data_IF_404906233619
#
_entry.id   IF_404906233619
#
_cell.length_a   1.000
_cell.length_b   1.000
_cell.length_c   1.000
_cell.angle_alpha   90.00
_cell.angle_beta   90.00
_cell.angle_gamma   90.00
#
_symmetry.space_group_name_H-M   'P 1'
#
loop_
_entity.id
_entity.type
_entity.pdbx_description
1 polymer ?
#
# COMPACT_ATOMS: atom_id res chain seq x y z
N UNK A 1 -27.98 -14.85 -38.02
CA UNK A 1 -26.85 -14.59 -38.38
C UNK A 1 -25.98 -13.61 -37.27
N UNK A 2 -27.47 -13.13 -36.62
CA UNK A 2 -27.42 -11.71 -35.56
C UNK A 2 -26.93 -12.26 -34.41
N UNK A 3 -26.50 -13.45 -33.85
CA UNK A 3 -26.03 -13.81 -32.16
C UNK A 3 -24.79 -14.05 -32.32
N UNK A 4 -23.53 -14.20 -33.02
CA UNK A 4 -22.05 -13.77 -33.30
C UNK A 4 -22.14 -12.83 -33.39
N UNK A 5 -22.62 -11.54 -34.02
CA UNK A 5 -22.19 -10.06 -34.10
C UNK A 5 -22.17 -9.55 -32.80
N UNK A 6 -23.39 -9.56 -32.18
CA UNK A 6 -23.85 -9.24 -30.93
C UNK A 6 -22.66 -9.88 -29.89
N UNK A 7 -22.48 -11.23 -29.93
CA UNK A 7 -21.67 -11.81 -28.73
C UNK A 7 -20.13 -11.12 -28.85
N UNK A 8 -19.51 -10.81 -30.16
CA UNK A 8 -18.24 -10.61 -30.65
C UNK A 8 -18.04 -8.84 -29.85
N UNK A 9 -19.33 -8.27 -30.40
CA UNK A 9 -19.76 -6.73 -30.00
C UNK A 9 -19.34 -6.52 -28.25
N UNK A 10 -20.30 -6.65 -27.73
CA UNK A 10 -20.12 -7.21 -26.28
C UNK A 10 -18.34 -7.35 -25.72
N UNK A 11 -17.96 -8.42 -26.44
CA UNK A 11 -16.79 -9.14 -25.72
C UNK A 11 -15.73 -8.06 -26.14
N UNK A 12 -15.56 -7.25 -27.45
CA UNK A 12 -14.60 -5.94 -27.24
C UNK A 12 -15.11 -4.79 -26.67
N UNK A 13 -16.10 -4.77 -26.07
CA UNK A 13 -16.67 -3.64 -25.17
C UNK A 13 -16.26 -3.73 -24.11
N UNK A 14 -16.24 -5.20 -23.45
CA UNK A 14 -16.04 -5.55 -22.37
C UNK A 14 -14.07 -5.64 -21.85
N UNK A 15 -13.45 -5.83 -23.15
CA UNK A 15 -12.14 -5.97 -23.42
C UNK A 15 -11.57 -4.75 -23.11
N UNK A 16 -12.21 -3.32 -23.86
CA UNK A 16 -11.50 -1.89 -24.04
C UNK A 16 -11.87 -1.35 -22.14
N UNK A 17 -13.56 -1.87 -21.78
CA UNK A 17 -13.32 -1.42 -20.24
C UNK A 17 -12.34 -1.74 -19.36
N UNK A 18 -12.01 -3.08 -19.55
CA UNK A 18 -10.97 -3.46 -18.76
C UNK A 18 -9.14 -3.16 -19.13
N UNK A 19 -9.42 -2.77 -20.43
CA UNK A 19 -7.81 -2.24 -20.79
C UNK A 19 -7.85 -0.65 -20.53
N UNK A 20 -8.96 0.19 -20.09
CA UNK A 20 -8.86 1.90 -19.89
C UNK A 20 -8.45 1.72 -18.75
N UNK A 21 -8.19 1.13 -18.05
CA UNK A 21 -7.79 1.07 -16.51
C UNK A 21 -6.33 1.67 -16.06
N UNK A 22 -5.49 1.14 -17.39
CA UNK A 22 -3.93 1.05 -16.95
C UNK A 22 -3.05 2.04 -16.72
N UNK A 23 -3.87 3.17 -17.87
CA UNK A 23 -3.09 4.57 -17.20
C UNK A 23 -3.39 5.03 -15.91
N UNK A 24 -4.67 5.02 -15.26
CA UNK A 24 -4.95 5.26 -14.24
C UNK A 24 -4.26 4.70 -13.02
N UNK A 25 -4.20 2.98 -13.02
CA UNK A 25 -3.42 2.04 -12.72
C UNK A 25 -1.77 2.63 -12.03
N UNK A 26 -1.06 3.28 -13.13
CA UNK A 26 0.09 3.62 -13.44
C UNK A 26 0.11 4.72 -12.58
N UNK A 27 -0.35 5.63 -12.91
CA UNK A 27 -0.61 6.59 -11.92
C UNK A 27 -1.00 6.57 -10.68
N UNK A 28 -2.29 5.53 -10.20
CA UNK A 28 -1.98 5.23 -8.37
C UNK A 28 -0.51 4.39 -8.13
N UNK A 29 -0.19 3.58 -8.73
CA UNK A 29 0.88 3.04 -8.45
C UNK A 29 2.28 3.65 -7.96
N UNK A 30 2.46 4.61 -8.81
CA UNK A 30 3.70 5.95 -8.86
C UNK A 30 3.14 6.83 -7.83
N UNK A 31 2.02 7.02 -7.24
CA UNK A 31 1.61 8.22 -6.44
C UNK A 31 1.84 7.11 -4.91
N UNK A 32 1.53 6.04 -5.32
CA UNK A 32 1.64 4.50 -4.08
C UNK A 32 3.06 5.00 -3.49
N UNK A 33 3.91 4.80 -4.44
CA UNK A 33 5.36 4.86 -3.60
C UNK A 33 5.39 6.40 -3.05
N UNK A 34 5.30 7.68 -3.81
CA UNK A 34 5.68 8.63 -3.06
C UNK A 34 5.33 8.49 -1.87
N UNK A 35 4.13 8.49 -2.10
CA UNK A 35 2.88 8.15 0.10
C UNK A 35 3.82 7.61 1.03
N UNK A 36 3.89 6.27 0.49
CA UNK A 36 4.72 5.27 0.81
C UNK A 36 6.21 5.34 1.57
N UNK A 37 6.86 5.78 0.67
CA UNK A 37 8.28 6.64 0.69
C UNK A 37 8.09 7.67 2.26
N UNK A 38 6.82 8.38 2.00
CA UNK A 38 6.66 9.46 2.91
C UNK A 38 6.82 8.83 4.18
N UNK A 39 5.58 7.89 4.51
CA UNK A 39 5.37 7.47 5.60
C UNK A 39 6.29 7.11 6.74
N UNK A 40 7.72 6.71 6.62
CA UNK A 40 8.94 6.30 6.94
C UNK A 40 9.38 7.50 7.39
N UNK A 41 9.42 8.79 7.28
CA UNK A 41 9.72 10.29 8.07
C UNK A 41 9.76 10.07 9.18
N UNK A 42 8.40 10.25 9.39
CA UNK A 42 8.03 10.12 11.08
C UNK A 42 8.30 9.44 11.86
N UNK A 43 8.47 7.98 11.27
CA UNK A 43 9.11 7.17 12.00
C UNK A 43 10.42 7.14 12.69
N UNK A 44 11.19 7.96 11.46
CA UNK A 44 12.78 8.44 11.92
C UNK A 44 12.73 9.35 13.15
N UNK A 45 11.74 9.87 13.39
CA UNK A 45 11.42 10.68 14.84
C UNK A 45 11.48 10.22 15.74
N UNK A 46 11.68 8.70 16.56
CA UNK A 46 11.12 8.15 17.31
C UNK A 46 12.30 7.34 17.44
N UNK A 47 13.30 7.33 18.08
CA UNK A 47 14.45 6.50 18.78
C UNK A 47 13.87 6.33 19.89
N UNK A 48 13.33 5.05 20.01
CA UNK A 48 12.12 5.55 21.65
C UNK A 48 13.04 4.07 22.26
N UNK A 49 13.87 3.22 22.32
CA UNK A 49 13.53 2.29 22.87
C UNK A 49 12.35 0.85 22.84
N UNK A 50 11.30 1.81 22.43
CA UNK A 50 10.21 0.75 22.01
C UNK A 50 10.35 -0.77 21.94
N UNK A 51 9.50 -1.62 21.95
CA UNK A 51 9.16 -3.00 21.77
C UNK A 51 8.61 -2.99 20.45
N UNK A 52 9.59 -3.49 19.11
CA UNK A 52 8.86 -4.04 18.27
C UNK A 52 7.26 -3.89 17.75
N UNK A 53 6.48 -4.65 18.96
CA UNK A 53 5.07 -4.91 19.18
C UNK A 53 4.68 -3.67 19.43
N UNK A 54 4.99 -2.64 19.94
CA UNK A 54 4.59 -1.44 20.79
C UNK A 54 4.89 -0.27 19.62
N UNK A 55 5.54 -0.35 18.55
CA UNK A 55 5.99 0.27 17.40
C UNK A 55 4.87 0.24 16.60
N UNK A 56 4.67 -1.36 16.23
CA UNK A 56 3.76 -1.66 15.34
C UNK A 56 2.16 -1.06 15.54
N UNK A 57 1.84 -1.46 16.91
CA UNK A 57 0.41 -0.76 17.49
C UNK A 57 0.16 0.59 17.16
N UNK A 58 1.07 1.30 17.92
CA UNK A 58 1.40 2.78 17.50
C UNK A 58 0.66 3.26 15.97
N UNK A 59 1.45 2.94 15.16
CA UNK A 59 1.23 2.97 13.99
C UNK A 59 0.09 2.47 13.39
N UNK A 60 -0.49 1.46 13.64
CA UNK A 60 -1.84 0.59 13.35
C UNK A 60 -2.80 1.53 14.16
N UNK A 61 -2.66 2.02 14.88
CA UNK A 61 -4.08 3.00 15.73
C UNK A 61 -3.52 4.35 14.39
N UNK A 62 -2.78 4.82 13.81
CA UNK A 62 -2.68 6.19 12.87
C UNK A 62 -3.57 5.28 11.52
N UNK A 63 -3.17 4.13 11.31
CA UNK A 63 -3.52 3.56 10.39
C UNK A 63 -4.95 3.33 10.18
N UNK A 64 -5.67 2.52 11.24
CA UNK A 64 -6.88 2.26 11.80
C UNK A 64 -7.67 3.62 11.42
N UNK A 65 -7.21 4.81 11.82
CA UNK A 65 -8.37 5.88 11.63
C UNK A 65 -8.34 6.82 10.65
N UNK A 66 -7.18 6.82 9.70
CA UNK A 66 -7.31 7.22 8.36
C UNK A 66 -8.04 6.16 6.95
N UNK A 67 -7.96 5.00 8.04
CA UNK A 67 -9.12 3.74 6.77
C UNK A 67 -10.76 3.61 7.20
N UNK A 68 -10.97 4.90 8.17
CA UNK A 68 -12.04 4.77 8.46
C UNK A 68 -12.28 6.61 7.99
N UNK A 69 -11.45 7.56 8.02
CA UNK A 69 -11.37 9.11 8.10
C UNK A 69 -11.58 8.94 6.61
N UNK A 70 -10.65 8.55 5.55
CA UNK A 70 -10.50 8.90 4.42
C UNK A 70 -11.84 8.56 3.31
N UNK A 71 -12.12 7.23 3.71
CA UNK A 71 -13.12 6.36 2.90
C UNK A 71 -14.49 7.41 3.31
N UNK A 72 -14.34 7.60 4.52
CA UNK A 72 -15.57 8.57 5.15
C UNK A 72 -15.65 9.98 4.65
N UNK A 73 -14.32 10.45 4.30
CA UNK A 73 -14.82 11.76 3.42
C UNK A 73 -14.46 11.49 1.95
N UNK A 74 -14.34 10.46 1.19
CA UNK A 74 -14.65 10.58 0.05
C UNK A 74 -16.26 9.94 -0.22
N UNK A 75 -16.22 8.97 0.08
CA UNK A 75 -17.74 8.35 -0.24
C UNK A 75 -18.87 8.24 1.15
N UNK A 76 -18.45 8.87 2.17
CA UNK A 76 -19.50 8.93 3.25
C UNK A 76 -19.36 6.98 3.81
N UNK A 77 -19.73 7.05 5.03
CA UNK A 77 -19.93 6.08 5.87
C UNK A 77 -21.12 4.67 5.42
N UNK A 78 -22.52 5.78 4.67
CA UNK A 78 -23.74 5.05 4.39
C UNK A 78 -23.17 4.61 2.72
N UNK A 79 -22.11 4.78 2.23
CA UNK A 79 -21.87 4.06 0.86
C UNK A 79 -20.75 2.87 0.99
N UNK A 80 -20.12 2.96 2.52
CA UNK A 80 -19.41 1.84 2.84
C UNK A 80 -19.72 1.06 3.29
N UNK A 81 -21.10 1.20 4.18
CA UNK A 81 -21.65 -0.18 4.91
C UNK A 81 -22.77 -0.85 4.34
N UNK A 82 -23.07 0.08 2.72
CA UNK A 82 -24.00 -0.71 1.78
C UNK A 82 -23.27 -1.49 1.09
N UNK A 83 -21.69 -1.09 0.56
CA UNK A 83 -21.08 -2.54 0.08
C UNK A 83 -20.29 -3.42 0.99
N UNK A 84 -20.22 -2.97 2.08
CA UNK A 84 -20.11 -4.49 2.59
C UNK A 84 -21.01 -5.10 2.88
N UNK A 85 -22.49 -4.62 3.22
CA UNK A 85 -23.66 -5.43 3.10
C UNK A 85 -23.60 -6.02 1.82
N UNK A 86 -23.57 -5.64 0.89
CA UNK A 86 -23.30 -6.36 -0.73
C UNK A 86 -22.42 -7.47 -0.59
N UNK A 87 -21.37 -7.43 -0.19
CA UNK A 87 -20.13 -7.93 -0.42
C UNK A 87 -19.73 -8.85 1.09
N UNK A 88 -20.68 -8.98 2.26
CA UNK A 88 -20.67 -9.88 2.83
C UNK A 88 -19.42 -11.23 2.81
N UNK A 89 -19.76 -12.27 1.91
CA UNK A 89 -18.59 -13.15 2.09
C UNK A 89 -17.05 -12.73 1.61
N UNK A 90 -16.93 -11.35 1.78
CA UNK A 90 -15.68 -10.96 1.64
C UNK A 90 -15.05 -9.81 2.85
N UNK A 91 -15.65 -10.32 3.83
CA UNK A 91 -15.88 -9.05 5.11
C UNK A 91 -14.35 -10.50 5.45
N UNK A 92 -14.43 -11.51 6.25
CA UNK A 92 -13.45 -12.57 6.42
C UNK A 92 -12.39 -12.19 5.63
N UNK A 93 -12.17 -12.60 4.24
CA UNK A 93 -11.26 -11.98 3.95
C UNK A 93 -10.22 -10.90 3.62
N UNK A 94 -11.11 -10.06 4.33
CA UNK A 94 -10.60 -8.34 4.10
C UNK A 94 -9.89 -8.47 5.96
N UNK A 95 -10.69 -9.14 6.64
CA UNK A 95 -9.85 -9.62 8.14
C UNK A 95 -8.72 -10.66 8.18
N UNK A 96 -8.90 -11.43 7.37
CA UNK A 96 -7.71 -12.41 6.94
C UNK A 96 -6.54 -11.84 6.63
N UNK A 97 -6.54 -10.87 5.35
CA UNK A 97 -5.54 -10.15 4.60
C UNK A 97 -5.16 -8.92 6.18
N UNK A 98 -5.96 -8.17 6.46
CA UNK A 98 -5.39 -7.70 7.70
C UNK A 98 -4.38 -7.45 9.06
N UNK A 99 -4.99 -8.94 8.82
CA UNK A 99 -3.97 -9.97 10.31
C UNK A 99 -2.73 -10.50 9.31
N UNK A 100 -2.82 -10.55 8.29
CA UNK A 100 -1.17 -11.00 7.33
C UNK A 100 -0.79 -9.79 7.62
N UNK A 101 -0.85 -8.87 7.09
CA UNK A 101 -0.66 -7.35 6.80
C UNK A 101 0.32 -7.16 8.64
N UNK A 102 -0.57 -7.24 9.36
CA UNK A 102 -0.54 -6.77 11.03
C UNK A 102 0.89 -7.66 11.37
N UNK A 103 1.13 -9.53 11.10
CA UNK A 103 2.57 -9.99 11.30
C UNK A 103 3.37 -9.40 10.39
N UNK A 104 3.19 -9.14 9.03
CA UNK A 104 4.38 -8.77 8.36
C UNK A 104 5.16 -7.33 8.96
N UNK A 105 3.78 -6.52 8.78
CA UNK A 105 4.70 -5.11 9.55
C UNK A 105 5.23 -5.36 10.65
N UNK A 106 5.14 -6.19 12.00
CA UNK A 106 6.06 -6.61 13.28
C UNK A 106 6.84 -7.39 12.71
N UNK A 107 7.60 -8.23 11.86
CA UNK A 107 8.70 -8.34 11.10
C UNK A 107 9.73 -8.04 10.57
N UNK A 108 9.45 -6.49 9.84
CA UNK A 108 9.62 -5.79 9.74
C UNK A 108 10.08 -4.74 10.30
N UNK A 109 9.46 -4.90 11.59
CA UNK A 109 10.35 -4.02 12.54
C UNK A 109 11.37 -5.06 13.10
N UNK A 110 11.14 -6.25 13.11
CA UNK A 110 12.16 -6.77 14.51
C UNK A 110 13.12 -6.84 12.90
N UNK A 111 12.70 -6.72 11.79
CA UNK A 111 14.43 -7.08 10.99
C UNK A 111 14.83 -5.71 10.56
N UNK A 112 14.31 -4.81 10.75
CA UNK A 112 14.98 -3.40 11.12
C UNK A 112 16.16 -3.36 12.22
N UNK A 113 15.73 -3.91 13.69
CA UNK A 113 16.14 -4.21 15.13
C UNK A 113 17.53 -5.02 14.70
N UNK A 114 17.17 -5.97 13.96
CA UNK A 114 18.03 -6.96 13.97
C UNK A 114 19.24 -6.97 13.20
N UNK A 115 18.66 -6.60 12.11
CA UNK A 115 20.21 -6.59 10.77
C UNK A 115 19.67 -4.52 10.32
N UNK A 116 19.34 -4.04 10.44
CA UNK A 116 19.13 -2.65 9.92
C UNK A 116 18.25 -2.31 8.74
N UNK A 117 17.74 -1.49 8.24
CA UNK A 117 17.35 -0.80 7.34
C UNK A 117 18.03 -1.49 5.68
N UNK A 118 18.96 -1.40 5.55
CA UNK A 118 20.15 -1.38 4.87
C UNK A 118 19.69 -3.23 3.75
N UNK A 119 19.83 -3.85 5.36
CA UNK A 119 19.82 -5.42 4.76
C UNK A 119 17.81 -5.62 5.17
N UNK A 120 17.41 -5.34 5.84
CA UNK A 120 16.11 -5.74 5.63
C UNK A 120 15.23 -5.60 4.55
N UNK A 121 15.43 -3.87 4.31
CA UNK A 121 14.48 -3.43 3.08
C UNK A 121 14.03 -3.95 1.38
N UNK A 122 15.75 -4.54 1.10
CA UNK A 122 15.58 -5.01 -0.09
C UNK A 122 15.17 -6.77 0.13
N UNK A 123 14.91 -7.20 1.04
CA UNK A 123 14.63 -8.60 1.46
C UNK A 123 12.91 -8.30 1.56
N UNK A 124 12.49 -7.60 1.89
CA UNK A 124 11.03 -7.82 2.46
C UNK A 124 10.62 -7.31 0.72
N UNK A 125 11.28 -6.66 -0.24
CA UNK A 125 10.75 -5.70 -1.51
C UNK A 125 10.47 -7.06 -2.16
N UNK A 126 11.08 -8.42 -1.60
CA UNK A 126 11.10 -9.19 -2.84
C UNK A 126 9.62 -10.17 -2.75
N UNK A 127 8.41 -9.19 -2.05
CA UNK A 127 7.17 -9.24 -2.12
C UNK A 127 6.65 -9.68 -3.86
N UNK A 128 7.14 -8.10 -4.46
CA UNK A 128 6.57 -7.94 -5.29
C UNK A 128 6.64 -9.18 -6.51
N UNK A 129 8.09 -10.22 -5.96
CA UNK A 129 8.10 -11.67 -6.95
C UNK A 129 7.38 -12.33 -6.48
N UNK A 130 6.88 -12.52 -4.84
CA UNK A 130 5.64 -13.17 -4.60
C UNK A 130 4.05 -12.86 -5.30
N UNK A 131 4.30 -11.79 -5.39
CA UNK A 131 3.03 -10.74 -5.73
C UNK A 131 2.87 -11.73 -7.71
N UNK A 132 3.89 -11.19 -7.99
CA UNK A 132 3.83 -11.66 -9.56
C UNK A 132 3.47 -13.14 -9.88
N UNK A 133 4.14 -13.87 -8.94
CA UNK A 133 3.61 -15.39 -8.89
C UNK A 133 2.27 -15.70 -8.57
N UNK A 134 1.71 -15.17 -7.36
CA UNK A 134 0.57 -15.22 -6.96
C UNK A 134 -0.73 -14.54 -8.04
N UNK A 135 -0.63 -13.83 -8.70
CA UNK A 135 -0.80 -12.84 -9.90
C UNK A 135 -0.79 -13.87 -11.34
N UNK A 136 0.32 -14.28 -11.77
CA UNK A 136 -0.17 -15.57 -12.57
C UNK A 136 -0.85 -16.84 -12.25
N UNK A 137 -0.49 -17.59 -10.93
CA UNK A 137 -0.99 -18.87 -10.84
C UNK A 137 -2.64 -18.60 -10.59
N UNK A 138 -2.95 -17.76 -9.26
CA UNK A 138 -4.41 -17.89 -9.22
C UNK A 138 -5.47 -16.65 -10.17
N UNK A 139 -4.74 -15.23 -10.60
CA UNK A 139 -5.28 -14.66 -11.50
C UNK A 139 -5.24 -15.04 -12.63
N UNK A 140 -4.15 -15.42 -13.01
CA UNK A 140 -4.00 -15.60 -14.28
C UNK A 140 -3.49 -14.80 -15.27
N UNK A 141 -2.68 -13.55 -14.57
CA UNK A 141 -2.04 -12.39 -15.08
C UNK A 141 -1.06 -12.83 -15.92
N UNK A 142 -0.47 -11.92 -17.21
CA UNK A 142 0.87 -12.52 -17.57
C UNK A 142 0.51 -13.78 -18.80
N UNK A 143 -0.82 -14.19 -18.80
CA UNK A 143 -1.11 -15.72 -19.49
C UNK A 143 -1.21 -14.97 -20.72
N UNK A 144 -0.63 -15.79 -22.41
CA UNK A 144 -1.00 -15.02 -23.18
C UNK A 144 -0.35 -13.59 -23.42
N UNK A 145 0.54 -13.06 -22.11
CA UNK A 145 1.64 -12.09 -22.75
C UNK A 145 2.42 -12.48 -23.49
N UNK A 146 3.08 -11.42 -24.28
CA UNK A 146 4.07 -12.03 -25.33
C UNK A 146 5.56 -11.47 -24.23
N UNK A 147 6.46 -12.54 -24.95
CA UNK A 147 7.61 -12.84 -24.52
C UNK A 147 8.09 -11.24 -23.91
N UNK A 148 8.17 -10.99 -24.77
CA UNK A 148 8.55 -8.99 -24.20
C UNK A 148 7.91 -8.20 -22.83
N UNK A 149 6.46 -8.51 -23.03
CA UNK A 149 6.03 -8.07 -21.32
C UNK A 149 6.18 -8.88 -20.49
N UNK A 150 6.07 -10.08 -20.71
CA UNK A 150 6.94 -10.73 -19.37
C UNK A 150 8.04 -10.34 -18.94
N UNK A 151 8.89 -10.15 -19.92
CA UNK A 151 10.62 -9.90 -19.72
C UNK A 151 9.85 -8.10 -18.78
N UNK A 152 9.57 -7.48 -19.78
CA UNK A 152 9.49 -5.82 -18.80
C UNK A 152 8.46 -6.10 -17.29
N UNK A 153 8.05 -6.88 -17.38
CA UNK A 153 7.34 -7.28 -15.49
C UNK A 153 8.73 -7.79 -15.32
N UNK A 154 8.97 -8.68 -15.42
CA UNK A 154 10.21 -9.95 -14.12
C UNK A 154 11.43 -8.98 -14.14
N UNK A 155 12.24 -8.25 -15.09
CA UNK A 155 13.29 -7.26 -15.44
C UNK A 155 13.08 -6.15 -14.76
N UNK A 156 12.36 -5.84 -14.97
CA UNK A 156 11.33 -4.69 -14.23
C UNK A 156 11.33 -4.97 -12.73
N UNK A 157 10.75 -5.88 -12.15
CA UNK A 157 10.44 -5.81 -11.08
C UNK A 157 11.82 -5.83 -10.31
N UNK A 158 12.99 -6.90 -11.00
CA UNK A 158 13.99 -7.04 -10.59
C UNK A 158 15.06 -6.01 -10.45
N UNK A 159 14.77 -5.31 -11.58
CA UNK A 159 15.95 -4.18 -11.22
C UNK A 159 15.59 -3.12 -10.53
N UNK A 160 14.04 -3.03 -9.41
CA UNK A 160 13.63 -2.30 -8.30
C UNK A 160 14.11 -2.80 -7.56
N UNK A 161 14.02 -4.10 -7.56
CA UNK A 161 14.86 -5.08 -5.95
C UNK A 161 16.27 -4.57 -5.91
N UNK A 162 16.80 -4.81 -7.06
CA UNK A 162 18.26 -4.71 -7.45
C UNK A 162 18.60 -2.90 -6.98
N UNK A 163 17.66 -2.06 -7.30
CA UNK A 163 17.91 -0.57 -6.71
C UNK A 163 17.88 -0.67 -5.68
N UNK A 164 16.78 -1.30 -4.96
CA UNK A 164 16.41 -1.59 -3.64
C UNK A 164 17.51 -1.94 -2.62
N UNK A 165 18.48 -2.71 -3.30
CA UNK A 165 19.61 -3.10 -2.55
C UNK A 165 20.53 -1.76 -2.67
N UNK A 166 20.75 -1.43 -4.21
CA UNK A 166 21.78 -0.06 -4.11
C UNK A 166 21.71 1.13 -3.25
N UNK A 167 20.51 1.53 -2.97
CA UNK A 167 20.25 2.78 -2.31
C UNK A 167 19.79 2.13 -0.73
N UNK A 168 19.84 0.88 -0.55
CA UNK A 168 20.27 0.43 1.12
C UNK A 168 21.43 0.69 1.32
N UNK A 169 22.76 -0.21 0.60
CA UNK A 169 24.16 0.09 1.36
C UNK A 169 24.48 1.55 0.51
N UNK A 170 23.67 2.43 0.02
CA UNK A 170 23.98 3.78 0.41
C UNK A 170 24.03 4.81 1.54
N UNK A 171 23.45 3.88 2.55
CA UNK A 171 22.89 4.35 3.99
C UNK A 171 24.12 3.87 4.80
N UNK A 172 24.97 2.92 4.28
CA UNK A 172 25.46 2.41 5.66
C UNK A 172 26.52 3.63 6.09
N UNK A 173 26.74 3.71 7.36
CA UNK A 173 27.92 5.03 7.80
C UNK A 173 28.21 3.72 8.41
N UNK A 174 29.54 3.23 8.60
CA UNK A 174 30.48 2.26 10.06
C UNK A 174 29.44 1.90 10.73
N UNK A 175 30.17 0.29 11.55
CA UNK A 175 29.86 -0.61 12.00
C UNK A 175 28.69 -1.30 12.27
N UNK A 176 28.84 -1.99 10.90
CA UNK A 176 27.97 -2.95 10.94
C UNK A 176 28.35 -4.48 12.05
N UNK A 177 29.05 -4.15 12.95
CA UNK A 177 29.78 -5.22 14.06
C UNK A 177 28.91 -5.47 15.26
N UNK A 178 27.55 -4.42 15.23
CA UNK A 178 26.87 -4.64 16.46
C UNK A 178 25.59 -6.24 16.39
N UNK A 179 25.35 -6.61 15.47
CA UNK A 179 24.41 -7.27 14.99
C UNK A 179 24.56 -8.66 14.86
N UNK A 180 25.84 -9.29 14.51
CA UNK A 180 26.54 -10.27 14.65
C UNK A 180 25.45 -11.63 15.52
N UNK A 181 25.28 -11.81 16.61
CA UNK A 181 24.24 -12.63 17.05
C UNK A 181 22.47 -13.23 16.74
N UNK A 182 22.30 -12.02 15.70
CA UNK A 182 20.93 -11.81 15.78
C UNK A 182 20.26 -11.51 14.19
N UNK A 183 21.70 -11.51 13.29
CA UNK A 183 21.60 -11.78 11.88
C UNK A 183 20.64 -12.33 10.88
N UNK A 184 20.34 -13.91 11.72
CA UNK A 184 19.74 -14.96 11.15
C UNK A 184 18.32 -14.62 11.29
N UNK A 185 17.74 -14.18 12.49
CA UNK A 185 16.26 -14.05 12.99
C UNK A 185 16.15 -12.83 12.19
N UNK A 186 16.81 -11.58 12.14
CA UNK A 186 16.35 -10.29 10.90
C UNK A 186 16.25 -10.58 9.41
N UNK A 187 17.17 -11.78 9.25
CA UNK A 187 16.74 -12.13 7.75
C UNK A 187 15.48 -12.79 7.51
N UNK A 188 15.48 -14.04 8.45
CA UNK A 188 14.36 -14.72 8.31
C UNK A 188 12.67 -13.90 8.55
N UNK A 189 12.94 -12.38 9.45
CA UNK A 189 11.80 -11.90 9.42
C UNK A 189 11.54 -11.01 8.44
N UNK A 190 12.80 -10.64 7.38
CA UNK A 190 12.37 -9.48 6.76
C UNK A 190 11.46 -10.40 5.20
N UNK A 191 12.31 -11.38 5.44
CA UNK A 191 12.04 -13.08 4.13
C UNK A 191 10.46 -13.37 4.79
N UNK A 192 10.00 -13.52 5.83
CA UNK A 192 8.75 -13.73 5.91
C UNK A 192 8.10 -12.53 6.16
N UNK A 193 8.10 -11.50 6.34
CA UNK A 193 7.54 -10.08 5.81
C UNK A 193 7.21 -10.36 4.68
N UNK A 194 7.90 -10.06 3.73
CA UNK A 194 7.89 -10.58 2.16
C UNK A 194 7.03 -11.61 1.81
N UNK A 195 6.89 -12.26 2.40
CA UNK A 195 6.33 -13.27 1.65
C UNK A 195 4.76 -13.14 2.47
N UNK A 196 4.34 -12.96 3.56
CA UNK A 196 3.51 -12.22 4.11
C UNK A 196 2.29 -11.53 3.47
N UNK A 197 3.63 -10.31 3.55
CA UNK A 197 2.83 -9.26 2.20
C UNK A 197 2.37 -9.29 1.11
N UNK A 198 3.35 -10.31 0.18
CA UNK A 198 3.22 -11.00 -1.32
C UNK A 198 1.66 -11.41 -1.64
N UNK A 199 1.76 -12.37 -0.42
CA UNK A 199 0.44 -13.16 -0.22
C UNK A 199 -0.73 -12.43 0.00
N UNK A 200 -1.05 -11.03 1.25
CA UNK A 200 -2.12 -10.70 1.17
C UNK A 200 -2.66 -9.58 -0.22
N UNK A 201 -2.08 -9.68 -1.07
CA UNK A 201 -2.43 -9.35 -2.31
C UNK A 201 -3.64 -10.18 -3.18
N UNK A 202 -3.59 -11.47 -2.98
CA UNK A 202 -4.59 -12.15 -3.12
C UNK A 202 -5.96 -12.71 -2.33
N UNK A 203 -6.06 -11.58 -1.30
CA UNK A 203 -7.71 -11.36 -0.88
C UNK A 203 -8.19 -9.81 -1.56
N UNK A 204 -7.07 -9.16 -1.56
CA UNK A 204 -7.13 -7.64 -2.10
C UNK A 204 -7.60 -7.91 -3.86
N UNK A 205 -7.00 -8.86 -4.37
CA UNK A 205 -7.35 -8.85 -6.12
C UNK A 205 -8.93 -9.56 -5.90
N UNK A 206 -8.80 -10.37 -4.90
CA UNK A 206 -10.53 -11.53 -4.72
C UNK A 206 -11.18 -10.40 -4.93
N UNK A 207 -11.34 -9.57 -3.87
CA UNK A 207 -12.23 -8.31 -3.38
C UNK A 207 -12.63 -7.74 -4.50
N UNK A 208 -11.54 -6.99 -5.76
CA UNK A 208 -12.21 -6.31 -6.60
C UNK A 208 -12.66 -6.57 -7.83
N UNK A 209 -11.97 -8.03 -7.99
CA UNK A 209 -12.94 -9.21 -9.24
C UNK A 209 -14.30 -9.20 -8.55
N UNK A 210 -14.60 -9.26 -7.51
CA UNK A 210 -15.81 -9.64 -6.74
C UNK A 210 -16.46 -8.15 -6.67
N UNK A 211 -15.90 -7.27 -7.32
CA UNK A 211 -16.89 -5.81 -7.24
C UNK A 211 -17.04 -5.14 -5.89
N UNK A 212 -16.53 -5.42 -4.72
CA UNK A 212 -16.18 -4.87 -3.59
C UNK A 212 -15.14 -3.22 -3.91
N UNK A 213 -15.31 -2.17 -3.47
CA UNK A 213 -14.91 -0.79 -3.35
C UNK A 213 -13.65 -1.48 -2.66
N UNK A 214 -12.37 -0.83 -2.70
CA UNK A 214 -11.06 -0.67 -2.04
C UNK A 214 -11.39 0.39 -1.21
N UNK A 215 -11.99 1.63 -0.94
CA UNK A 215 -12.67 2.31 0.24
C UNK A 215 -13.35 1.27 1.57
N UNK A 216 -14.33 0.43 1.12
CA UNK A 216 -14.87 -0.12 1.69
C UNK A 216 -13.97 -1.60 2.34
N UNK A 217 -13.08 -2.25 1.47
CA UNK A 217 -12.17 -2.95 1.74
C UNK A 217 -11.40 -2.52 2.85
N UNK A 218 -10.89 -1.31 2.30
CA UNK A 218 -9.84 -0.87 3.91
C UNK A 218 -10.51 -1.05 4.95
N UNK A 219 -11.91 -0.74 5.53
CA UNK A 219 -12.39 0.05 6.69
C UNK A 219 -12.38 -1.80 7.61
N UNK A 220 -13.00 -3.09 6.95
CA UNK A 220 -12.75 -3.45 7.91
C UNK A 220 -11.32 -4.18 7.79
N UNK A 221 -10.59 -4.54 6.19
CA UNK A 221 -9.12 -4.97 6.50
C UNK A 221 -8.63 -4.42 7.66
N UNK A 222 -8.20 -3.22 8.60
CA UNK A 222 -7.57 -1.98 9.57
C UNK A 222 -8.69 -3.19 10.78
N UNK A 223 -9.46 -3.98 10.61
CA UNK A 223 -9.97 -4.37 12.25
C UNK A 223 -9.19 -5.60 12.47
N UNK A 224 -8.64 -6.35 11.18
CA UNK A 224 -7.85 -7.10 11.38
C UNK A 224 -6.29 -7.02 11.86
N UNK A 225 -5.86 -5.73 11.42
CA UNK A 225 -4.34 -5.51 11.95
C UNK A 225 -4.62 -4.72 12.79
N UNK A 226 -5.57 -3.98 13.29
CA UNK A 226 -5.42 -3.54 14.96
C UNK A 226 -5.94 -4.71 16.30
N UNK A 227 -6.49 -5.59 15.82
CA UNK A 227 -6.69 -6.66 16.39
C UNK A 227 -5.73 -7.48 16.42
N UNK A 228 -5.29 -7.96 15.48
CA UNK A 228 -3.68 -8.77 15.66
C UNK A 228 -2.55 -8.33 15.96
N UNK A 229 -1.99 -6.77 16.28
CA UNK A 229 -1.48 -5.75 16.43
C UNK A 229 -1.44 -5.76 18.09
N UNK A 230 -3.25 -5.34 18.76
CA UNK A 230 -3.26 -5.63 20.09
C UNK A 230 -3.08 -6.93 20.70
N UNK A 231 -3.02 -7.86 20.23
CA UNK A 231 -3.07 -9.62 20.02
C UNK A 231 -1.57 -9.62 20.56
N UNK A 232 -1.00 -9.55 19.48
CA UNK A 232 0.61 -9.56 19.57
C UNK A 232 1.35 -8.72 21.09
N UNK A 233 0.42 -7.32 21.19
CA UNK A 233 1.21 -7.06 22.51
C UNK A 233 0.57 -7.81 23.37
N UNK A 234 -0.61 -8.16 23.81
CA UNK A 234 -0.80 -8.87 24.80
C UNK A 234 -0.23 -10.05 24.85
N UNK A 235 0.33 -10.89 23.71
CA UNK A 235 0.56 -12.49 24.25
C UNK A 235 1.99 -12.42 24.08
N UNK A 236 2.90 -11.01 23.72
CA UNK A 236 4.35 -11.55 23.33
C UNK A 236 5.10 -10.43 23.86
N UNK A 237 4.70 -9.15 24.29
CA UNK A 237 5.25 -7.76 25.14
C UNK A 237 4.64 -7.54 26.38
N UNK A 238 4.35 -8.54 26.75
CA UNK A 238 4.59 -8.25 28.32
C UNK A 238 2.87 -8.36 28.92
N UNK A 239 1.84 -8.67 27.71
CA UNK A 239 0.67 -8.23 28.15
C UNK A 239 -0.19 -7.09 28.38
N UNK A 240 -1.12 -6.99 29.38
CA UNK A 240 -1.65 -5.26 30.49
C UNK A 240 -0.35 -4.83 30.54
N UNK A 241 0.44 -5.17 31.10
CA UNK A 241 2.09 -4.67 31.55
C UNK A 241 2.49 -4.30 30.63
N UNK A 242 2.43 -4.53 29.25
CA UNK A 242 3.08 -3.81 28.05
C UNK A 242 3.46 -2.38 28.26
N UNK A 243 4.70 -1.98 28.22
CA UNK A 243 5.11 -0.38 28.16
C UNK A 243 4.64 0.24 27.34
N UNK A 244 3.85 -0.25 26.15
CA UNK A 244 2.75 0.86 25.26
C UNK A 244 1.80 1.34 26.36
N UNK A 245 0.97 0.59 27.34
CA UNK A 245 0.22 1.04 28.23
C UNK A 245 0.17 1.95 28.97
N UNK A 246 1.67 1.80 29.62
CA UNK A 246 1.63 2.46 31.39
C UNK A 246 3.28 3.61 30.89
N UNK A 247 4.07 3.41 30.06
CA UNK A 247 5.26 4.34 29.65
C UNK A 247 4.77 5.75 29.60
N UNK A 248 5.15 7.26 30.29
CA UNK A 248 4.54 8.41 30.23
C UNK A 248 5.00 8.85 28.83
N UNK A 249 6.32 8.29 28.76
CA UNK A 249 7.14 8.84 27.23
C UNK A 249 6.16 8.57 26.07
N UNK A 250 5.72 7.37 25.93
CA UNK A 250 4.78 6.86 24.80
C UNK A 250 3.84 8.36 24.45
N UNK A 251 3.37 9.17 25.17
CA UNK A 251 2.52 10.29 25.27
C UNK A 251 3.22 11.33 24.12
N UNK A 252 4.41 11.37 24.58
CA UNK A 252 5.33 12.04 23.28
C UNK A 252 5.55 11.86 22.16
N UNK A 253 5.76 10.12 21.86
CA UNK A 253 6.39 9.41 20.55
C UNK A 253 5.27 9.50 19.95
N UNK A 254 3.79 8.54 20.53
CA UNK A 254 2.70 8.47 19.91
C UNK A 254 2.14 9.32 18.74
N UNK A 255 1.88 11.01 18.60
CA UNK A 255 2.20 11.52 17.49
C UNK A 255 2.90 10.97 16.10
N UNK A 256 3.84 11.26 16.11
CA UNK A 256 5.14 10.70 15.26
C UNK A 256 4.43 9.22 14.56
N UNK A 257 4.46 8.51 15.28
CA UNK A 257 3.59 6.72 14.94
C UNK A 257 2.93 7.24 14.64
N UNK A 258 1.41 7.64 14.86
CA UNK A 258 0.51 7.86 14.43
C UNK A 258 0.34 8.46 12.82
N UNK A 259 1.06 9.29 12.91
CA UNK A 259 1.07 10.16 11.57
C UNK A 259 1.20 9.16 10.83
N UNK A 260 2.87 8.36 10.95
CA UNK A 260 3.83 7.61 9.51
C UNK A 260 2.37 6.52 9.71
N UNK A 261 1.49 6.35 10.30
CA UNK A 261 0.38 5.09 9.92
C UNK A 261 -0.32 6.02 9.27
N UNK A 262 -0.92 6.98 9.72
CA UNK A 262 -2.15 7.72 8.91
C UNK A 262 -1.33 7.90 7.25
N UNK A 263 -0.02 8.50 6.85
CA UNK A 263 0.39 9.35 5.65
C UNK A 263 0.29 8.00 5.02
N UNK A 264 0.68 6.61 5.65
CA UNK A 264 0.95 5.56 4.88
C UNK A 264 -0.11 5.06 4.42
N UNK A 265 -1.52 4.97 4.88
CA UNK A 265 -2.73 5.10 4.60
C UNK A 265 -3.43 5.42 2.94
N UNK A 266 -2.58 6.75 2.94
CA UNK A 266 -2.78 7.41 1.70
C UNK A 266 -2.33 6.87 0.45
N UNK A 267 -1.26 6.76 0.16
CA UNK A 267 -0.08 5.27 -0.09
C UNK A 267 -0.57 4.27 -0.49
N UNK A 268 -1.32 3.17 0.44
CA UNK A 268 -2.32 2.51 0.17
C UNK A 268 -3.35 2.09 -0.51
N UNK A 269 -4.00 3.73 -0.36
CA UNK A 269 -5.29 3.21 -0.76
C UNK A 269 -4.97 3.65 -2.44
N UNK A 270 -3.62 4.15 -3.05
CA UNK A 270 -3.54 4.48 -4.33
C UNK A 270 -2.92 3.17 -4.66
N UNK A 271 -2.23 2.10 -3.77
CA UNK A 271 -1.74 0.78 -4.29
C UNK A 271 -3.42 0.13 -4.31
N UNK A 272 -3.52 0.26 -3.28
CA UNK A 272 -5.46 -0.70 -3.50
C UNK A 272 -5.95 -0.33 -5.16
N UNK A 273 -5.75 0.69 -5.46
CA UNK A 273 -6.58 1.34 -7.09
C UNK A 273 -5.70 0.64 -7.95
N UNK A 274 -4.29 0.88 -7.74
CA UNK A 274 -3.32 0.70 -8.51
C UNK A 274 -3.39 -1.10 -8.76
N UNK A 275 -3.60 -1.79 -7.33
CA UNK A 275 -3.81 -3.08 -7.84
C UNK A 275 -4.92 -3.29 -8.44
N UNK A 276 -6.43 -3.01 -8.25
CA UNK A 276 -7.29 -3.59 -8.83
C UNK A 276 -7.50 -2.95 -10.20
N UNK A 277 -6.55 -1.69 -10.87
CA UNK A 277 -6.56 -1.79 -12.89
C UNK A 277 -5.31 -2.55 -13.16
N UNK A 278 -4.36 -2.14 -12.59
CA UNK A 278 -3.15 -3.35 -13.12
C UNK A 278 -2.93 -4.50 -12.83
N UNK A 279 -3.51 -4.86 -11.58
CA UNK A 279 -3.39 -6.33 -11.16
C UNK A 279 -2.12 -6.22 -9.88
N UNK A 280 -1.79 -7.65 -9.45
CA UNK A 280 -0.99 -7.56 -8.31
C UNK A 280 0.54 -7.43 -9.37
N UNK A 281 0.81 -8.37 -10.40
CA UNK A 281 2.00 -8.41 -10.77
C UNK A 281 2.53 -7.25 -11.50
N UNK A 282 1.64 -6.45 -11.72
CA UNK A 282 2.26 -4.45 -11.87
C UNK A 282 2.43 -4.09 -10.81
N UNK A 283 1.10 -3.86 -10.07
CA UNK A 283 0.90 -2.61 -9.00
C UNK A 283 1.73 -2.39 -8.13
N UNK A 284 2.52 -3.96 -7.38
CA UNK A 284 3.72 -4.15 -6.55
C UNK A 284 4.24 -3.84 -6.70
N UNK A 285 5.16 -4.14 -8.12
CA UNK A 285 6.69 -3.62 -8.34
C UNK A 285 6.84 -2.10 -8.63
N UNK A 286 5.74 -1.44 -9.12
CA UNK A 286 5.72 0.19 -9.29
C UNK A 286 5.26 0.69 -8.16
N UNK A 287 4.58 0.23 -7.30
CA UNK A 287 4.72 1.16 -5.41
C UNK A 287 5.73 1.17 -4.85
N UNK A 288 6.63 -0.33 -5.14
CA UNK A 288 7.96 -0.56 -4.37
C UNK A 288 9.15 0.67 -4.99
N UNK A 289 8.79 1.71 -5.45
CA UNK A 289 9.21 2.62 -5.90
C UNK A 289 9.67 3.99 -4.83
N UNK A 290 8.67 3.57 -3.84
CA UNK A 290 8.41 3.58 -2.24
C UNK A 290 9.94 4.07 -1.58
N UNK A 291 10.97 3.10 -1.79
CA UNK A 291 12.13 3.42 -1.49
C UNK A 291 13.39 4.50 -2.07
N UNK A 292 13.06 5.37 -3.32
CA UNK A 292 13.59 6.31 -3.81
C UNK A 292 13.20 7.96 -3.00
N UNK A 293 11.82 7.46 -2.91
CA UNK A 293 11.03 8.91 -1.64
C UNK A 293 11.24 8.46 -0.45
N UNK A 294 11.64 7.69 0.15
CA UNK A 294 12.27 7.18 1.19
C UNK A 294 13.62 7.83 1.71
N UNK A 295 14.60 7.47 0.52
CA UNK A 295 15.48 7.71 0.32
C UNK A 295 15.67 9.58 0.03
N UNK A 296 14.94 9.85 -0.38
CA UNK A 296 14.67 11.46 -0.54
C UNK A 296 14.39 12.08 0.71
N UNK A 297 13.57 11.74 1.23
CA UNK A 297 13.09 11.87 2.67
C UNK A 297 14.81 12.11 3.39
N UNK A 298 15.47 10.88 3.29
CA UNK A 298 16.29 11.19 4.55
C UNK A 298 17.49 11.38 4.18
N UNK A 299 18.38 11.57 3.03
CA UNK A 299 18.87 12.31 2.48
C UNK A 299 18.61 14.06 2.31
N UNK A 300 17.73 14.45 2.01
CA UNK A 300 17.21 15.77 2.11
C UNK A 300 16.50 16.57 3.00
N UNK A 301 15.60 15.96 3.83
CA UNK A 301 15.21 16.69 4.54
C UNK A 301 15.56 16.03 5.77
N UNK A 302 16.65 15.25 6.18
CA UNK A 302 17.12 14.74 7.57
C UNK A 302 18.84 14.96 7.00
N UNK A 303 19.24 14.81 6.12
CA UNK A 303 20.45 15.12 5.71
C UNK A 303 21.30 13.98 5.76
N UNK A 304 20.64 13.03 5.54
CA UNK A 304 21.57 11.46 5.96
C UNK A 304 23.10 11.34 4.97
N UNK A 305 23.31 12.03 4.11
CA UNK A 305 24.04 12.08 2.48
C UNK A 305 25.02 12.85 2.61
N UNK A 306 24.85 13.79 3.90
CA UNK A 306 25.60 14.93 4.07
C UNK A 306 27.26 14.31 3.82
N UNK A 307 27.18 13.24 4.75
CA UNK A 307 28.90 12.73 5.33
C UNK A 307 29.44 11.79 4.15
N UNK A 308 28.21 11.23 3.47
CA UNK A 308 28.57 10.45 2.08
C UNK A 308 29.96 10.39 1.32
N UNK A 309 30.41 9.30 1.38
CA UNK A 309 31.84 9.17 0.48
C UNK A 309 31.01 8.80 -0.95
N UNK A 310 32.32 9.16 -2.04
CA UNK A 310 31.79 9.17 -3.79
C UNK A 310 31.07 8.04 -3.96
N UNK A 311 31.63 7.14 -3.18
CA UNK A 311 30.97 5.31 -3.97
C UNK A 311 29.26 5.64 -3.07
N UNK A 312 29.69 5.47 -1.72
CA UNK A 312 27.66 6.00 -1.43
C UNK A 312 26.97 6.95 -2.52
N UNK A 313 27.34 7.67 -2.35
CA UNK A 313 26.70 8.59 -3.55
C UNK A 313 26.63 8.20 -5.06
N UNK A 314 27.80 7.33 -5.96
CA UNK A 314 27.30 7.10 -7.15
C UNK A 314 26.67 5.75 -6.68
N UNK A 315 26.00 4.78 -5.71
CA UNK A 315 25.26 4.20 -5.17
C UNK A 315 23.52 5.00 -5.25
N UNK A 316 24.00 6.00 -4.79
CA UNK A 316 22.52 6.45 -4.78
C UNK A 316 22.27 6.99 -6.32
N UNK A 317 22.76 7.64 -7.14
CA UNK A 317 22.90 8.15 -8.12
C UNK A 317 22.26 6.75 -9.23
N UNK A 318 23.27 5.84 -8.88
CA UNK A 318 22.89 4.64 -9.85
C UNK A 318 21.81 3.86 -9.78
N UNK A 319 21.62 3.53 -8.14
CA UNK A 319 20.53 2.97 -7.69
C UNK A 319 18.87 3.81 -8.37
N UNK A 320 18.95 4.60 -8.00
CA UNK A 320 17.85 5.74 -8.75
C UNK A 320 17.66 5.59 -10.01
N UNK A 321 18.66 5.46 -11.04
CA UNK A 321 18.73 5.28 -12.17
C UNK A 321 17.85 3.87 -12.61
N UNK A 322 18.60 2.70 -12.18
CA UNK A 322 17.95 1.38 -12.38
C UNK A 322 16.63 1.00 -11.57
N UNK A 323 15.53 2.30 -10.63
CA UNK A 323 14.85 1.56 -10.09
C UNK A 323 13.57 2.33 -11.00
N UNK A 324 14.31 3.84 -11.54
CA UNK A 324 13.26 4.36 -12.85
C UNK A 324 12.99 3.64 -14.16
N UNK A 325 14.01 2.98 -14.50
CA UNK A 325 14.59 1.92 -15.59
C UNK A 325 13.59 1.28 -14.95
N UNK A 326 13.69 0.61 -14.21
CA UNK A 326 12.82 -0.57 -13.85
C UNK A 326 11.03 -0.41 -14.03
N UNK A 327 11.03 0.50 -13.08
CA UNK A 327 9.20 1.27 -13.19
C UNK A 327 9.04 1.57 -14.63
N UNK A 328 9.27 2.47 -15.44
CA UNK A 328 9.45 2.50 -16.77
C UNK A 328 9.19 0.89 -17.86
N UNK A 329 10.01 -0.15 -17.36
CA UNK A 329 9.67 -1.17 -18.36
C UNK A 329 8.23 -1.65 -17.81
N UNK A 330 7.87 -2.05 -16.14
CA UNK A 330 6.71 -2.54 -15.50
C UNK A 330 5.57 -1.15 -16.31
N UNK A 331 5.66 -0.50 -16.14
CA UNK A 331 4.92 0.52 -16.28
C UNK A 331 4.12 0.78 -18.17
N UNK A 332 5.20 0.39 -18.61
CA UNK A 332 5.23 0.09 -20.52
C UNK A 332 4.31 -1.37 -20.44
N UNK A 333 4.45 -2.28 -19.50
CA UNK A 333 3.85 -3.62 -19.91
C UNK A 333 2.44 -3.61 -19.75
N UNK A 334 1.81 -3.42 -21.03
CA UNK A 334 0.33 -3.08 -20.78
C UNK A 334 -0.27 -4.45 -21.22
N UNK A 335 -1.18 -5.02 -20.15
CA UNK A 335 -1.81 -6.46 -20.41
C UNK A 335 -2.45 -6.78 -22.09
N UNK A 336 -2.11 -7.89 -22.26
CA UNK A 336 -2.63 -8.45 -23.95
C UNK A 336 -4.30 -8.74 -23.80
N UNK A 337 -4.74 -8.57 -24.88
CA UNK A 337 -6.21 -9.41 -25.20
C UNK A 337 -6.44 -10.72 -24.24
N UNK A 338 -5.33 -11.29 -24.36
CA UNK A 338 -5.97 -12.79 -23.53
C UNK A 338 -5.77 -12.86 -22.07
N UNK A 339 -5.03 -11.93 -21.31
CA UNK A 339 -4.69 -11.61 -20.46
C UNK A 339 -6.27 -10.92 -19.46
N UNK A 340 -6.70 -9.92 -20.13
CA UNK A 340 -8.18 -9.38 -20.32
C UNK A 340 -9.33 -10.46 -20.17
N UNK A 341 -9.50 -11.34 -20.91
CA UNK A 341 -9.67 -12.44 -20.95
C UNK A 341 -9.88 -13.17 -19.96
N UNK A 342 -8.40 -13.37 -19.59
CA UNK A 342 -8.32 -14.34 -18.06
C UNK A 342 -8.87 -13.75 -17.47
N UNK A 343 -8.74 -12.50 -16.71
CA UNK A 343 -9.32 -11.99 -15.74
C UNK A 343 -10.83 -11.66 -16.01
N UNK A 344 -11.33 -11.66 -17.14
CA UNK A 344 -12.81 -11.63 -17.06
C UNK A 344 -13.43 -13.57 -16.80
N UNK A 345 -12.45 -13.91 -17.37
CA UNK A 345 -12.81 -15.56 -16.84
C UNK A 345 -12.73 -15.57 -15.16
N UNK A 346 -11.69 -14.80 -14.53
CA UNK A 346 -11.60 -15.04 -13.22
C UNK A 346 -12.98 -14.08 -12.32
N UNK A 347 -13.41 -13.21 -12.75
CA UNK A 347 -14.41 -12.34 -12.38
C UNK A 347 -15.66 -13.61 -12.38
N UNK A 348 -15.99 -13.94 -13.80
CA UNK A 348 -17.09 -14.93 -14.08
C UNK A 348 -17.21 -15.61 -12.92
N UNK A 349 -15.79 -16.64 -12.84
CA UNK A 349 -15.65 -17.39 -11.47
C UNK A 349 -16.42 -17.07 -10.29
N UNK A 350 -15.37 -15.74 -10.43
CA UNK A 350 -16.13 -15.45 -8.14
C UNK A 350 -17.93 -15.23 -8.31
N UNK A 351 -18.18 -14.61 -9.69
CA UNK A 351 -19.43 -14.44 -9.83
C UNK A 351 -20.35 -15.61 -9.33
N UNK A 352 -19.85 -16.73 -10.58
CA UNK A 352 -20.64 -18.11 -10.32
C UNK A 352 -20.49 -18.59 -8.94
N UNK A 353 -19.23 -18.13 -8.30
CA UNK A 353 -18.88 -18.90 -6.84
C UNK A 353 -20.00 -18.56 -6.29
N UNK A 354 -20.19 -16.78 -5.96
CA UNK A 354 -20.87 -16.52 -4.65
C UNK A 354 -22.42 -16.16 -5.42
N UNK A 355 -23.07 -16.63 -6.88
CA UNK A 355 -24.43 -15.80 -7.34
C UNK A 355 -24.14 -14.14 -7.33
N UNK A 356 -23.24 -14.03 -7.61
CA UNK A 356 -23.35 -12.39 -7.74
C UNK A 356 -23.79 -12.13 -9.44
N UNK A 357 -24.76 -10.88 -10.14
CA UNK A 357 -24.48 -10.43 -10.90
C UNK A 357 -23.31 -10.68 -11.98
N UNK A 358 -22.62 -10.83 -12.67
CA UNK A 358 -21.98 -10.66 -13.82
C UNK A 358 -21.29 -9.33 -14.52
N UNK A 359 -22.36 -8.75 -15.01
CA UNK A 359 -23.02 -7.18 -15.63
C UNK A 359 -22.68 -6.05 -14.82
N UNK A 360 -23.07 -5.94 -13.34
CA UNK A 360 -22.50 -4.89 -12.25
C UNK A 360 -21.21 -5.11 -11.61
N UNK A 361 -20.79 -6.56 -11.23
CA UNK A 361 -19.39 -6.97 -11.01
C UNK A 361 -18.48 -6.39 -11.58
N UNK A 362 -18.85 -6.48 -13.17
CA UNK A 362 -17.97 -5.53 -14.25
C UNK A 362 -17.91 -4.21 -14.29
N UNK A 363 -19.24 -3.92 -14.16
CA UNK A 363 -19.44 -2.07 -14.28
C UNK A 363 -18.84 -1.74 -12.91
N UNK A 364 -18.60 -2.25 -11.87
CA UNK A 364 -18.33 -1.71 -10.56
C UNK A 364 -16.55 -1.61 -10.23
N UNK A 365 -16.24 -3.08 -11.14
CA UNK A 365 -14.42 -2.87 -11.57
C UNK A 365 -14.38 -1.71 -12.47
N UNK A 366 -15.09 -1.49 -13.22
CA UNK A 366 -14.67 -0.76 -14.16
C UNK A 366 -14.74 0.72 -13.71
N UNK A 367 -15.63 1.12 -12.60
CA UNK A 367 -15.69 2.27 -12.56
C UNK A 367 -17.51 2.72 -13.62
N UNK A 368 -17.81 1.93 -13.55
CA UNK A 368 -18.72 2.61 -14.50
C UNK A 368 -20.34 2.40 -13.56
N UNK A 369 -20.92 1.94 -12.79
CA UNK A 369 -21.67 1.52 -11.67
C UNK A 369 -21.65 2.64 -10.94
N UNK A 370 -20.65 3.67 -10.36
CA UNK A 370 -21.07 5.20 -9.73
C UNK A 370 -21.34 6.30 -10.81
N UNK A 371 -20.93 6.37 -12.11
CA UNK A 371 -20.78 7.39 -13.23
C UNK A 371 -22.55 7.16 -13.53
N UNK A 372 -23.45 5.93 -13.34
CA UNK A 372 -24.49 6.20 -13.89
C UNK A 372 -25.86 6.22 -12.39
N UNK A 373 -24.98 6.09 -11.63
CA UNK A 373 -25.99 6.45 -10.05
C UNK A 373 -26.61 8.08 -10.25
N UNK A 374 -27.14 8.33 -10.07
CA UNK A 374 -28.14 9.95 -9.58
C UNK A 374 -27.37 10.61 -8.45
N UNK A 375 -26.32 11.52 -8.96
CA UNK A 375 -25.80 12.44 -7.71
C UNK A 375 -26.26 12.27 -6.14
N UNK A 376 -27.80 12.63 -6.36
CA UNK A 376 -28.70 12.64 -4.88
C UNK A 376 -28.37 11.50 -3.86
N UNK A 377 -28.40 10.37 -4.36
CA UNK A 377 -28.66 9.26 -3.35
C UNK A 377 -26.95 8.66 -3.05
N UNK A 378 -26.03 9.53 -3.64
CA UNK A 378 -24.76 8.51 -3.34
C UNK A 378 -24.29 9.89 -2.19
N UNK A 379 -24.41 11.36 -2.41
CA UNK A 379 -23.64 12.48 -1.44
C UNK A 379 -24.76 12.71 -0.53
N UNK A 380 -25.47 12.02 0.10
CA UNK A 380 -25.84 12.34 1.41
C UNK A 380 -24.97 11.78 2.76
N UNK A 381 -24.62 12.76 3.22
CA UNK A 381 -23.13 12.12 4.24
C UNK A 381 -24.47 12.05 5.68
N UNK A 382 -24.39 10.94 6.03
CA UNK A 382 -24.78 10.87 7.17
C UNK A 382 -23.95 11.63 8.43
N UNK A 383 -24.70 12.21 10.07
CA UNK A 383 -24.16 12.64 10.99
C UNK A 383 -23.02 11.66 11.50
N UNK A 384 -22.95 10.73 11.61
CA UNK A 384 -21.60 9.50 11.77
C UNK A 384 -20.59 10.07 10.55
N UNK A 385 -20.51 10.63 9.54
CA UNK A 385 -19.31 10.88 8.97
C UNK A 385 -19.02 11.94 9.40
N UNK A 386 -19.56 13.19 10.00
CA UNK A 386 -19.30 14.75 10.86
C UNK A 386 -18.09 13.73 12.12
N UNK A 387 -19.03 13.11 12.88
CA UNK A 387 -18.16 12.30 13.77
C UNK A 387 -17.29 11.93 14.00
N UNK A 388 -17.32 10.86 13.12
CA UNK A 388 -15.82 10.31 12.65
C UNK A 388 -14.74 11.49 12.12
N UNK A 389 -15.11 12.14 11.49
CA UNK A 389 -14.16 13.03 11.37
C UNK A 389 -13.41 13.91 12.31
N UNK A 390 -14.88 14.13 12.86
CA UNK A 390 -14.56 15.11 14.74
C UNK A 390 -13.28 14.44 15.24
N UNK A 391 -13.79 13.15 15.54
CA UNK A 391 -12.98 12.47 16.21
C UNK A 391 -11.81 12.21 15.90
N UNK A 392 -11.58 12.13 14.51
CA UNK A 392 -9.77 11.86 14.05
C UNK A 392 -9.12 12.83 14.30
N UNK A 393 -9.83 14.53 13.71
CA UNK A 393 -9.18 15.61 14.25
C UNK A 393 -9.13 16.02 15.34
N UNK A 394 -10.17 15.60 16.48
CA UNK A 394 -9.77 15.76 18.48
C UNK A 394 -8.59 15.16 18.38
N UNK A 395 -7.91 13.84 17.77
CA UNK A 395 -7.42 12.56 18.25
C UNK A 395 -6.03 13.44 17.73
N UNK A 396 -5.50 14.08 16.03
CA UNK A 396 -4.30 14.23 15.67
C UNK A 396 -4.45 15.92 16.56
N UNK A 397 -4.80 17.16 17.06
CA UNK A 397 -5.00 17.57 18.08
C UNK A 397 -4.60 17.64 19.06
N UNK A 398 -5.38 16.42 19.62
CA UNK A 398 -4.58 15.89 21.02
C UNK A 398 -2.83 15.49 21.50
N UNK A 399 -2.99 14.62 20.14
CA UNK A 399 -1.57 14.05 20.11
C UNK A 399 -0.44 15.21 19.73
N UNK A 400 -1.05 16.23 18.72
CA UNK A 400 -0.02 16.95 18.68
C UNK A 400 0.18 17.75 20.02
N UNK A 401 -0.73 18.45 20.66
CA UNK A 401 -0.45 19.07 21.70
C UNK A 401 0.52 18.57 22.56
N UNK A 402 0.33 16.66 22.92
CA UNK A 402 1.44 15.76 23.12
C UNK A 402 2.91 15.97 22.80
N UNK A 403 2.97 16.06 21.73
CA UNK A 403 4.09 16.01 20.87
C UNK A 403 5.43 16.17 21.33
N UNK A 404 6.57 15.97 21.59
CA UNK A 404 7.95 16.44 21.57
C UNK A 404 8.42 16.46 20.57
N UNK A 405 9.15 17.76 20.38
CA UNK A 405 9.95 17.90 19.05
C UNK A 405 11.08 17.15 19.15
N UNK A 406 11.20 16.55 18.23
CA UNK A 406 12.62 15.17 18.14
C UNK A 406 13.74 16.40 18.16
N UNK A 407 14.78 15.82 18.50
CA UNK A 407 16.30 16.01 18.62
C UNK A 407 16.71 16.51 16.75
N UNK A 408 15.93 16.11 16.32
CA UNK A 408 16.52 16.23 14.85
C UNK A 408 16.79 17.59 13.89
N UNK A 409 17.70 17.87 13.30
CA UNK A 409 17.73 19.34 12.35
C UNK A 409 17.04 18.47 11.04
N UNK A 410 15.75 19.00 10.70
CA UNK A 410 15.67 18.92 9.47
C UNK A 410 15.69 20.54 8.38
N UNK A 411 15.98 19.86 7.14
CA UNK A 411 16.03 21.01 6.63
C UNK A 411 14.62 21.33 5.65
N UNK A 412 14.31 22.55 6.20
CA UNK A 412 12.95 23.52 6.10
C UNK A 412 12.90 23.44 4.90
N UNK A 413 13.25 24.07 3.99
CA UNK A 413 12.89 23.62 2.44
C UNK A 413 12.52 22.75 1.69
N UNK A 414 13.12 21.71 1.76
CA UNK A 414 13.19 20.65 1.46
C UNK A 414 12.02 19.49 1.96
N UNK A 415 11.58 19.82 2.89
CA UNK A 415 10.55 19.36 3.95
C UNK A 415 9.31 20.29 3.30
N UNK A 416 9.02 21.44 3.09
CA UNK A 416 7.77 21.93 2.16
C UNK A 416 7.76 21.60 0.97
N UNK A 417 9.14 21.27 0.00
CA UNK A 417 9.17 20.63 -1.45
C UNK A 417 8.50 19.42 -1.52
N UNK A 418 9.24 18.11 -0.45
CA UNK A 418 8.61 16.90 -0.55
C UNK A 418 7.09 17.08 -0.59
N UNK A 419 6.62 18.16 0.92
CA UNK A 419 5.26 18.26 0.70
C UNK A 419 4.72 18.54 0.20
N UNK A 420 4.90 19.25 -0.94
CA UNK A 420 3.95 19.39 -1.91
C UNK A 420 4.48 18.81 -3.10
N UNK A 421 4.97 17.62 -3.49
CA UNK A 421 5.13 17.06 -4.11
C UNK A 421 4.09 15.75 -3.65
N UNK A 422 4.14 15.79 -2.49
CA UNK A 422 2.82 14.67 -1.82
C UNK A 422 1.29 15.03 -2.36
N UNK A 423 1.38 16.35 -2.09
CA UNK A 423 0.16 17.05 -2.03
C UNK A 423 -0.60 17.07 -3.26
N UNK A 424 0.16 17.31 -4.42
CA UNK A 424 0.38 17.20 -5.98
C UNK A 424 0.23 16.06 -6.42
N UNK A 425 1.06 14.88 -6.01
CA UNK A 425 0.72 13.50 -6.53
C UNK A 425 -0.39 12.72 -6.27
N UNK A 426 -0.97 13.51 -4.62
CA UNK A 426 -2.07 13.08 -4.30
C UNK A 426 -3.87 13.79 -4.94
N UNK A 427 -3.31 15.05 -5.19
CA UNK A 427 -4.17 15.75 -5.91
C UNK A 427 -4.33 15.59 -7.38
N UNK A 428 -3.46 14.98 -8.38
CA UNK A 428 -3.49 14.71 -9.46
C UNK A 428 -4.01 12.96 -9.43
N UNK A 429 -3.50 12.15 -8.83
CA UNK A 429 -4.16 11.03 -8.66
C UNK A 429 -5.61 10.59 -8.05
N UNK A 430 -6.51 11.85 -7.21
CA UNK A 430 -7.52 11.85 -6.77
C UNK A 430 -8.15 12.21 -7.91
N UNK A 431 -7.90 13.22 -8.70
CA UNK A 431 -9.14 13.94 -9.40
C UNK A 431 -9.03 12.89 -10.61
N UNK A 432 -8.28 12.13 -11.09
CA UNK A 432 -7.97 11.21 -12.21
C UNK A 432 -9.20 9.92 -11.58
N UNK A 433 -8.76 9.78 -10.45
CA UNK A 433 -9.39 8.73 -9.79
C UNK A 433 -11.73 9.28 -10.01
N UNK A 434 -11.76 10.95 -9.36
CA UNK A 434 -12.58 10.67 -9.52
C UNK A 434 -13.30 11.16 -10.38
N UNK A 435 -12.70 11.76 -11.70
CA UNK A 435 -13.08 11.80 -13.10
C UNK A 435 -13.28 10.77 -13.93
N UNK A 436 -12.73 9.42 -13.71
CA UNK A 436 -12.57 8.24 -14.21
C UNK A 436 -13.31 7.44 -13.78
N UNK A 437 -13.42 7.09 -12.51
CA UNK A 437 -14.28 5.94 -11.84
C UNK A 437 -15.58 6.40 -10.54
N UNK A 438 -15.15 7.86 -9.81
CA UNK A 438 -15.76 8.46 -8.52
C UNK A 438 -15.27 7.63 -7.44
N UNK A 439 -13.91 7.07 -7.53
CA UNK A 439 -13.70 6.48 -6.49
C UNK A 439 -14.07 5.20 -6.06
N UNK A 440 -15.01 4.79 -7.72
CA UNK A 440 -15.25 2.85 -7.30
C UNK A 440 -14.35 1.97 -7.84
#
# INVERSE_FOLDING_TARGET
>A
MDTKETMTGTANRDAELLGSGHGLGVVCALTAGVWLGAAEAPTKLVNSGLSPYAISLCMVAGVFTARWTVPTLLKGTRYVFADLGRNKHLILNAILAGMLWAVANTLTVFAIRDVGLTIAFPLWNTNSLVGILWGRLLFGELKGASAKNVAKVLLGALAIVAAAVMLGFSTIHGDSSAHGGRALSGVLAAAGASLLWGTMYIPYRKAYISGMNPLSFVTVFTVGELGTCFALVLALDGGTKAAVFHSPEIKHLLFWLFLGGFVWVIGDLCQQFATKYLGIGRAIPLSNTNQLWGLAWGALVFGELAHANAAHRLLVVAGSVVMILGALAVSTAIASERENVSTKQALERECSRYGLDSARVLAAYSGAEDRTATRGEQDARGWWDYVILAAAAGVFVYLGMNAQAPPLTMNAAWLWALGAVLVVSAAVCGSRLWKVTRFS
#
